data_IF_126920036575
#
_entry.id   IF_126920036575
#
_cell.length_a   1.000
_cell.length_b   1.000
_cell.length_c   1.000
_cell.angle_alpha   90.00
_cell.angle_beta   90.00
_cell.angle_gamma   90.00
#
_symmetry.space_group_name_H-M   'P 1'
#
loop_
_entity.id
_entity.type
_entity.pdbx_description
1 polymer ?
#
# COMPACT_ATOMS: atom_id res chain seq x y z
N UNK A 1 -21.51 -2.56 -6.03
CA UNK A 1 -21.58 -2.95 -4.80
C UNK A 1 -20.10 -2.98 -4.80
N UNK A 2 -19.51 -2.79 -3.06
CA UNK A 2 -18.24 -2.62 -2.82
C UNK A 2 -17.79 -4.24 -2.46
N UNK A 3 -16.56 -4.59 -3.18
CA UNK A 3 -16.03 -5.71 -2.90
C UNK A 3 -15.85 -5.94 -1.25
N UNK A 4 -15.97 -7.00 -0.74
CA UNK A 4 -15.87 -7.22 1.10
C UNK A 4 -14.44 -7.90 1.01
N UNK A 5 -13.36 -7.49 1.46
CA UNK A 5 -12.05 -8.24 2.36
C UNK A 5 -12.18 -8.32 3.53
N UNK A 6 -11.62 -9.44 4.40
CA UNK A 6 -11.10 -9.83 5.17
C UNK A 6 -9.80 -8.99 5.83
N UNK A 7 -9.55 -7.98 6.81
CA UNK A 7 -8.28 -7.73 7.05
C UNK A 7 -7.80 -7.84 8.31
N UNK A 8 -8.90 -8.57 9.47
CA UNK A 8 -8.36 -8.19 10.65
C UNK A 8 -7.54 -9.13 11.19
N UNK A 9 -7.23 -10.03 10.47
CA UNK A 9 -6.49 -11.13 11.09
C UNK A 9 -4.73 -10.63 10.45
N UNK A 10 -4.74 -9.69 9.58
CA UNK A 10 -3.63 -9.09 9.66
C UNK A 10 -3.06 -8.09 10.27
N UNK A 11 -4.09 -7.19 11.23
CA UNK A 11 -3.51 -6.54 12.05
C UNK A 11 -3.14 -6.81 13.35
N UNK A 12 -1.66 -5.78 13.48
CA UNK A 12 -0.74 -6.64 14.58
C UNK A 12 0.59 -7.40 13.84
N UNK A 13 0.51 -7.61 12.45
CA UNK A 13 1.42 -8.52 11.93
C UNK A 13 3.10 -7.61 12.27
N UNK A 14 3.71 -8.23 12.66
CA UNK A 14 5.47 -7.25 12.95
C UNK A 14 5.62 -6.87 11.27
N UNK A 15 6.05 -5.53 11.24
CA UNK A 15 6.76 -4.96 10.09
C UNK A 15 8.43 -5.73 10.24
N UNK A 16 8.58 -6.40 8.84
CA UNK A 16 9.48 -6.87 8.34
C UNK A 16 9.85 -6.63 7.27
N UNK A 17 11.25 -6.06 6.73
CA UNK A 17 11.92 -5.63 5.69
C UNK A 17 11.90 -6.91 4.29
N UNK A 18 10.84 -6.73 3.33
CA UNK A 18 10.80 -7.80 2.50
C UNK A 18 9.60 -8.70 2.97
N UNK A 19 9.35 -8.80 3.94
CA UNK A 19 7.99 -9.52 4.48
C UNK A 19 6.78 -9.79 3.77
N UNK A 20 6.57 -10.76 3.52
CA UNK A 20 5.32 -10.79 2.80
C UNK A 20 4.40 -12.58 3.19
N UNK A 21 4.61 -12.81 4.34
CA UNK A 21 3.54 -14.15 5.19
C UNK A 21 3.15 -13.25 6.44
N UNK A 22 2.32 -14.32 7.27
CA UNK A 22 1.95 -13.84 8.71
C UNK A 22 3.27 -13.51 9.61
N UNK A 23 4.34 -13.93 9.62
CA UNK A 23 5.31 -13.50 10.38
C UNK A 23 5.97 -12.31 10.25
N UNK A 24 5.56 -11.79 9.12
CA UNK A 24 6.14 -10.11 8.86
C UNK A 24 5.79 -9.70 7.75
N UNK A 25 5.32 -8.53 7.83
CA UNK A 25 5.22 -7.72 6.49
C UNK A 25 5.31 -6.28 6.18
N UNK A 26 6.01 -5.88 5.27
CA UNK A 26 6.54 -4.62 4.84
C UNK A 26 5.34 -3.66 4.18
N UNK A 27 5.26 -2.38 3.80
CA UNK A 27 4.34 -2.14 3.22
C UNK A 27 3.74 -2.48 1.95
N UNK A 28 4.51 -3.23 1.22
CA UNK A 28 4.24 -3.63 -0.15
C UNK A 28 3.82 -5.08 0.18
N UNK A 29 4.20 -6.07 0.76
CA UNK A 29 3.93 -7.04 1.29
C UNK A 29 2.62 -6.77 1.96
N UNK A 30 2.01 -6.26 2.58
CA UNK A 30 0.49 -5.86 2.94
C UNK A 30 -0.39 -5.88 1.82
N UNK A 31 -0.06 -4.80 0.62
CA UNK A 31 -0.28 -4.59 -0.36
C UNK A 31 -0.60 -5.51 -1.39
N UNK A 32 0.27 -6.42 -1.35
CA UNK A 32 0.30 -7.39 -2.26
C UNK A 32 -1.23 -8.70 -1.55
N UNK A 33 -1.11 -8.66 -0.45
CA UNK A 33 -1.79 -9.68 -0.02
C UNK A 33 -3.35 -9.14 0.15
N UNK A 34 -3.35 -8.07 0.71
CA UNK A 34 -4.51 -7.13 0.12
C UNK A 34 -5.70 -6.81 -1.30
N UNK A 35 -4.60 -7.11 -1.93
CA UNK A 35 -4.99 -6.91 -3.67
C UNK A 35 -5.33 -8.24 -4.09
N UNK A 36 -4.87 -9.60 -3.54
CA UNK A 36 -5.41 -10.98 -3.90
C UNK A 36 -6.20 -10.75 -3.20
N UNK A 37 -6.50 -10.77 -1.55
CA UNK A 37 -8.14 -11.00 -1.34
C UNK A 37 -9.18 -10.22 -1.98
N UNK A 38 -9.24 -9.14 -2.78
CA UNK A 38 -9.90 -8.81 -3.56
C UNK A 38 -9.82 -9.39 -4.88
N UNK A 39 -8.91 -10.23 -5.41
CA UNK A 39 -8.69 -11.01 -6.46
C UNK A 39 -7.66 -10.43 -7.39
N UNK A 40 -7.27 -9.68 -7.19
CA UNK A 40 -6.08 -9.08 -8.12
C UNK A 40 -4.61 -9.27 -7.41
N UNK A 41 -3.73 -9.73 -8.99
CA UNK A 41 -2.48 -10.14 -8.67
C UNK A 41 -1.34 -9.26 -9.04
N UNK A 42 -1.06 -8.29 -8.30
CA UNK A 42 -0.15 -7.74 -8.07
C UNK A 42 1.58 -7.59 -8.62
N UNK A 43 2.39 -6.28 -8.86
CA UNK A 43 3.63 -6.98 -9.42
C UNK A 43 4.41 -7.10 -7.46
N UNK A 44 5.35 -7.76 -7.66
CA UNK A 44 5.94 -8.09 -6.19
C UNK A 44 7.13 -6.88 -6.58
N UNK A 45 7.93 -6.18 -5.49
CA UNK A 45 9.41 -5.70 -5.51
C UNK A 45 10.33 -5.67 -4.96
N UNK A 46 11.53 -6.21 -5.17
CA UNK A 46 12.13 -6.71 -3.94
C UNK A 46 13.46 -5.54 -4.19
N UNK A 47 12.86 -4.63 -3.50
CA UNK A 47 13.56 -3.33 -2.54
C UNK A 47 13.36 -3.24 -1.04
N UNK A 48 14.20 -2.56 -0.56
CA UNK A 48 14.77 -2.61 0.92
C UNK A 48 14.05 -1.75 1.52
N UNK A 49 13.13 -1.55 2.15
CA UNK A 49 12.51 -0.04 2.98
C UNK A 49 13.80 0.71 3.25
N UNK A 50 14.87 0.50 3.57
CA UNK A 50 15.84 1.40 3.64
C UNK A 50 16.21 2.26 2.47
N UNK A 51 15.71 1.70 1.14
CA UNK A 51 16.50 2.58 -0.20
C UNK A 51 15.63 3.05 -0.47
N UNK A 52 14.58 4.20 0.23
CA UNK A 52 13.91 5.07 -0.43
C UNK A 52 13.86 5.90 -1.34
N UNK A 53 14.55 6.51 -1.94
CA UNK A 53 14.93 7.39 -2.87
C UNK A 53 14.32 6.17 -4.46
N UNK A 54 14.81 4.60 -4.77
CA UNK A 54 14.50 3.91 -5.15
C UNK A 54 13.21 3.00 -5.04
N UNK A 55 13.04 2.95 -3.75
CA UNK A 55 11.25 2.92 -4.17
C UNK A 55 10.03 4.67 -4.19
N UNK A 56 10.87 5.44 -4.13
CA UNK A 56 10.08 6.76 -4.47
C UNK A 56 10.15 6.62 -6.30
N UNK A 57 11.21 6.38 -6.59
CA UNK A 57 11.21 6.26 -8.32
C UNK A 57 10.57 5.46 -8.80
N UNK A 58 10.70 3.93 -8.22
CA UNK A 58 10.03 2.91 -8.80
C UNK A 58 8.52 3.38 -8.81
N UNK A 59 7.99 4.02 -7.63
CA UNK A 59 6.48 3.90 -7.54
C UNK A 59 6.13 5.38 -8.38
N UNK A 60 6.90 6.14 -8.18
CA UNK A 60 6.51 7.81 -9.38
C UNK A 60 6.60 6.82 -10.92
N UNK A 61 7.13 6.44 -11.03
CA UNK A 61 7.22 5.74 -12.95
C UNK A 61 5.84 4.21 -12.67
N UNK A 62 5.95 3.50 -12.02
CA UNK A 62 5.04 3.12 -12.09
C UNK A 62 3.43 3.15 -11.96
N UNK A 63 3.08 3.92 -11.01
CA UNK A 63 1.65 4.47 -10.52
C UNK A 63 1.30 5.81 -12.26
N UNK A 64 2.38 6.13 -12.62
CA UNK A 64 2.16 6.92 -14.17
C UNK A 64 2.08 5.90 -15.01
N UNK A 65 2.36 4.82 -15.08
CA UNK A 65 2.31 3.95 -16.37
C UNK A 65 1.31 2.91 -16.14
N UNK A 66 1.18 2.14 -15.03
CA UNK A 66 0.12 1.09 -14.49
C UNK A 66 -0.90 1.47 -13.64
N UNK A 67 -0.90 2.15 -12.80
CA UNK A 67 -1.79 2.36 -12.06
C UNK A 67 -3.12 4.00 -12.66
N UNK A 68 -3.87 3.69 -11.93
CA UNK A 68 -5.01 5.07 -12.44
C UNK A 68 -5.06 5.74 -10.95
N UNK A 69 -5.08 7.12 -10.68
CA UNK A 69 -5.20 7.97 -9.82
C UNK A 69 -6.49 8.14 -9.95
N UNK A 70 -7.15 8.34 -8.65
CA UNK A 70 -8.61 8.71 -8.63
C UNK A 70 -8.61 9.61 -7.62
N UNK A 71 -9.52 10.65 -7.69
CA UNK A 71 -9.83 11.64 -6.66
C UNK A 71 -10.48 11.02 -5.25
N UNK A 72 -11.40 10.50 -5.34
CA UNK A 72 -12.45 9.56 -3.81
C UNK A 72 -11.68 8.66 -3.95
N UNK A 73 -10.83 7.80 -2.46
CA UNK A 73 -10.87 6.81 -1.94
C UNK A 73 -12.36 5.92 -2.37
N UNK A 74 -11.36 4.81 -3.00
CA UNK A 74 -12.52 3.23 -2.90
C UNK A 74 -11.94 2.38 -1.54
N UNK A 75 -12.58 1.25 -1.81
CA UNK A 75 -12.24 0.29 -0.92
C UNK A 75 -11.56 -0.12 -1.41
N UNK A 76 -10.72 -0.44 -1.26
CA UNK A 76 -9.67 -0.99 -1.31
C UNK A 76 -8.58 -0.87 -2.25
N UNK A 77 -8.15 0.64 -2.54
CA UNK A 77 -7.77 1.39 -3.73
C UNK A 77 -6.69 1.45 -2.54
N UNK A 78 -5.49 1.44 -3.07
CA UNK A 78 -3.58 2.11 -2.96
C UNK A 78 -3.82 3.71 -2.17
N UNK A 79 -3.02 3.68 -1.35
CA UNK A 79 -2.94 4.60 -0.42
C UNK A 79 -1.39 5.31 -0.74
N UNK A 80 -1.03 6.43 -1.56
CA UNK A 80 -0.11 6.49 -1.93
C UNK A 80 0.87 8.23 -0.90
N UNK A 81 1.87 7.19 0.06
CA UNK A 81 2.09 8.16 1.32
C UNK A 81 3.89 8.45 1.39
N UNK A 82 4.14 9.89 1.90
CA UNK A 82 5.47 10.24 1.88
C UNK A 82 5.85 9.69 3.22
N UNK A 83 6.78 9.55 3.59
CA UNK A 83 7.18 9.34 5.06
C UNK A 83 8.54 10.20 5.01
N UNK A 84 9.33 10.17 3.80
CA UNK A 84 10.51 10.85 3.74
C UNK A 84 10.36 12.21 3.00
N UNK A 85 10.89 13.37 3.56
CA UNK A 85 10.62 14.41 3.15
C UNK A 85 11.49 14.78 1.70
N UNK A 86 11.76 14.56 1.11
CA UNK A 86 12.95 14.42 -0.03
C UNK A 86 12.62 13.52 -1.06
N UNK A 87 11.69 12.88 -0.79
CA UNK A 87 11.36 11.82 -1.77
C UNK A 87 9.71 11.94 -2.10
N UNK A 88 9.52 11.67 -2.97
CA UNK A 88 8.67 11.35 -3.59
C UNK A 88 7.26 10.57 -3.26
N UNK A 89 7.54 9.51 -2.72
CA UNK A 89 6.85 8.67 -2.12
C UNK A 89 7.57 7.60 -1.36
N UNK A 90 7.13 6.91 -0.51
CA UNK A 90 8.45 5.49 -0.10
C UNK A 90 7.17 4.65 0.62
N UNK A 91 5.87 4.85 0.87
CA UNK A 91 5.16 4.26 1.69
C UNK A 91 3.80 3.95 0.88
N UNK A 92 2.87 2.81 1.27
CA UNK A 92 1.77 2.82 1.01
C UNK A 92 0.79 2.33 2.18
N UNK A 93 -0.54 2.06 1.94
CA UNK A 93 -1.49 1.27 2.65
C UNK A 93 -2.45 1.57 2.10
N UNK A 94 -3.52 0.64 2.37
CA UNK A 94 -4.96 0.26 1.61
C UNK A 94 -6.11 0.93 2.23
N UNK A 95 -6.96 1.26 1.58
CA UNK A 95 -8.50 1.88 1.81
C UNK A 95 -9.23 1.15 2.83
N UNK A 96 -9.60 1.07 3.67
CA UNK A 96 -10.79 0.27 4.44
C UNK A 96 -11.76 0.38 4.44
N UNK A 97 -12.52 2.40 4.26
CA UNK A 97 -13.36 2.23 4.23
C UNK A 97 -13.58 3.74 5.65
N UNK A 98 -14.67 4.12 5.50
CA UNK A 98 -15.08 4.95 6.54
C UNK A 98 -13.43 6.26 6.75
N UNK A 99 -13.06 6.51 6.30
CA UNK A 99 -11.88 7.63 5.87
C UNK A 99 -10.70 6.72 7.30
N UNK A 100 -10.60 5.43 6.63
CA UNK A 100 -9.59 4.59 7.26
C UNK A 100 -8.63 3.94 6.30
N UNK A 101 -7.34 3.42 6.83
CA UNK A 101 -6.71 2.84 5.95
C UNK A 101 -5.70 2.11 6.61
N UNK A 102 -5.03 0.40 6.19
CA UNK A 102 -4.16 0.17 6.56
C UNK A 102 -3.39 -0.08 6.38
N UNK A 103 -2.26 0.12 6.94
CA UNK A 103 -0.73 -0.08 6.71
C UNK A 103 0.16 -0.59 7.60
N UNK A 104 1.54 -1.27 6.87
CA UNK A 104 2.40 -2.05 7.98
C UNK A 104 3.84 -0.92 7.79
N UNK A 105 3.22 0.00 8.72
CA UNK A 105 4.00 1.48 9.10
C UNK A 105 5.03 1.42 9.55
N UNK A 106 5.39 0.36 10.75
CA UNK A 106 7.34 0.75 11.18
C UNK A 106 7.44 -0.24 12.06
N UNK A 107 8.68 -0.64 12.78
CA UNK A 107 9.05 -2.00 13.56
C UNK A 107 8.16 -1.60 14.97
N UNK A 108 7.96 -0.54 15.21
CA UNK A 108 7.31 -0.58 16.55
C UNK A 108 6.22 -0.69 16.54
N UNK A 109 5.02 -0.56 15.51
CA UNK A 109 3.58 -0.87 15.00
C UNK A 109 3.13 -2.26 14.32
N UNK A 110 3.73 -2.52 13.47
CA UNK A 110 3.31 -3.85 12.73
C UNK A 110 2.54 -3.43 12.03
N UNK A 111 1.25 -3.94 11.84
CA UNK A 111 0.26 -3.53 10.85
C UNK A 111 -0.81 -2.60 12.16
N UNK A 112 -1.04 -1.07 11.04
CA UNK A 112 -2.39 -0.70 12.07
C UNK A 112 -3.11 0.37 11.27
N UNK A 113 -3.86 0.09 11.77
CA UNK A 113 -5.21 1.36 10.83
C UNK A 113 -5.14 2.67 11.76
N UNK A 114 -4.82 3.52 10.60
CA UNK A 114 -4.85 5.23 10.56
C UNK A 114 -5.61 5.74 9.71
N UNK A 115 -6.39 6.96 10.09
CA UNK A 115 -7.30 8.06 9.45
C UNK A 115 -6.45 8.73 8.44
N UNK A 116 -7.08 8.50 7.70
CA UNK A 116 -6.40 9.66 6.04
C UNK A 116 -6.84 11.24 6.60
N UNK A 117 -7.73 11.17 7.39
CA UNK A 117 -7.65 13.15 7.78
C UNK A 117 -6.14 12.87 8.53
N UNK A 118 -5.70 12.41 9.85
CA UNK A 118 -4.48 12.16 10.09
C UNK A 118 -3.21 12.51 9.40
N UNK A 119 -3.25 11.85 8.60
CA UNK A 119 -2.26 11.67 7.49
C UNK A 119 -2.43 12.33 5.81
N UNK A 120 -3.37 13.01 5.91
CA UNK A 120 -3.69 14.20 4.57
C UNK A 120 -2.26 14.83 4.35
N UNK A 121 -1.01 15.65 5.26
CA UNK A 121 -0.27 16.35 4.26
C UNK A 121 1.05 15.66 3.88
N UNK A 122 0.35 14.13 3.87
CA UNK A 122 1.26 13.15 3.88
C UNK A 122 0.94 11.98 2.78
N UNK A 123 -0.22 11.99 2.13
CA UNK A 123 -1.28 11.20 1.52
C UNK A 123 -0.82 12.06 -0.46
N UNK A 124 -0.53 11.45 -1.24
CA UNK A 124 -0.13 12.04 -2.58
C UNK A 124 -1.26 11.64 -3.18
N UNK A 125 -1.89 10.87 -3.29
CA UNK A 125 -3.50 10.39 -3.85
C UNK A 125 -3.56 8.71 -3.24
N UNK A 126 -4.84 8.44 -4.09
CA UNK A 126 -5.32 7.07 -3.85
C UNK A 126 -5.12 6.22 -5.79
N UNK A 127 -5.02 5.23 -5.66
CA UNK A 127 -5.07 4.42 -7.19
C UNK A 127 -5.71 3.55 -7.00
N UNK A 128 -6.06 2.98 -8.28
CA UNK A 128 -6.32 1.51 -8.62
C UNK A 128 -5.39 0.95 -9.87
N UNK A 129 -5.39 -0.34 -9.97
CA UNK A 129 -4.62 -1.31 -11.02
C UNK A 129 -5.20 -1.22 -12.06
N UNK A 130 -4.70 -0.57 -13.05
CA UNK A 130 -4.64 -0.99 -14.57
C UNK A 130 -4.38 -2.42 -15.40
N UNK A 131 -4.90 -2.81 -16.11
CA UNK A 131 -4.36 -4.19 -16.51
C UNK A 131 -3.00 -4.37 -16.42
N UNK A 132 -2.20 -2.67 -17.04
CA UNK A 132 -0.74 -3.11 -16.95
C UNK A 132 -0.22 -3.59 -15.51
N UNK A 133 -0.71 -3.41 -14.43
CA UNK A 133 -0.61 -3.29 -13.02
C UNK A 133 -0.88 -4.79 -12.69
N UNK A 134 -1.67 -5.48 -13.24
CA UNK A 134 -1.68 -6.89 -12.48
C UNK A 134 -0.72 -8.09 -13.41
N UNK A 135 -0.87 -8.81 -12.60
CA UNK A 135 0.75 -9.60 -12.99
C UNK A 135 -0.51 -11.05 -14.18
N UNK A 136 -0.29 -11.17 -15.06
CA UNK A 136 -0.71 -12.30 -15.78
C UNK A 136 0.20 -13.25 -16.21
N UNK A 137 -0.23 -14.56 -15.51
CA UNK A 137 0.68 -16.07 -15.88
C UNK A 137 0.28 -16.15 -17.25
#
# INVERSE_FOLDING_TARGET
>A
METMFNYDDLIGIPFVDGGRDITGLDCWGLALELFKRQGYIIHDYSISSEEAHIISDTMQHDLNEMWQKIEEPKVGCLVIIRLAENEWANHCGIYIGDGHFIHAYCHETGVVIDRVRKWKSRILGFYIPTERALYND
#
